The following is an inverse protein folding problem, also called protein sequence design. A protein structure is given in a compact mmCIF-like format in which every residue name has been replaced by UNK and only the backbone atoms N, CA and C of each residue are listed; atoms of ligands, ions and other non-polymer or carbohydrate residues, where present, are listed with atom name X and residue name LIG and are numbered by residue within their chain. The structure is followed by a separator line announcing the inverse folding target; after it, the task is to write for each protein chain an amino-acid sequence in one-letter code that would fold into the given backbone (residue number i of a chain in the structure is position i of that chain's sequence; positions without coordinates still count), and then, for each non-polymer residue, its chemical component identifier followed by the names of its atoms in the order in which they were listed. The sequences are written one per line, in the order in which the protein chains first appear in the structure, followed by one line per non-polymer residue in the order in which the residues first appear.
data_IF_874158155695
#
_entry.id   IF_874158155695
#
_cell.length_a   1.000
_cell.length_b   1.000
_cell.length_c   1.000
_cell.angle_alpha   90.00
_cell.angle_beta   90.00
_cell.angle_gamma   90.00
#
_symmetry.space_group_name_H-M   'P 1'
#
loop_
_entity.id
_entity.type
_entity.pdbx_description
1 polymer ?
#
# COMPACT_ATOMS: atom_id res chain seq x y z
N UNK A 1 11.13 12.02 42.71
CA UNK A 1 10.29 11.25 42.61
C UNK A 1 9.53 11.12 41.08
N UNK A 2 10.30 11.07 39.86
CA UNK A 2 10.55 9.74 39.35
C UNK A 2 9.40 8.59 39.21
N UNK A 3 8.45 8.83 38.15
CA UNK A 3 7.46 7.88 37.97
C UNK A 3 7.74 8.16 36.81
N UNK A 4 7.71 8.52 35.19
CA UNK A 4 7.70 6.62 34.71
C UNK A 4 6.49 6.28 33.48
N UNK A 5 6.69 5.89 32.55
CA UNK A 5 5.77 5.51 31.39
C UNK A 5 5.33 6.64 30.52
N UNK A 6 5.82 7.08 28.58
CA UNK A 6 6.09 5.45 28.25
C UNK A 6 5.44 4.67 27.55
N UNK A 7 4.06 4.42 27.32
CA UNK A 7 2.96 3.20 26.91
C UNK A 7 2.10 3.78 25.90
N UNK A 8 2.63 4.25 24.37
CA UNK A 8 1.81 4.37 23.75
C UNK A 8 2.48 3.76 22.12
N UNK A 9 3.02 3.11 22.29
CA UNK A 9 3.62 2.65 20.38
C UNK A 9 3.63 1.01 20.32
N UNK A 10 3.14 -0.13 20.92
CA UNK A 10 2.70 -1.33 20.81
C UNK A 10 1.25 -2.03 19.99
N UNK A 11 0.67 -0.99 19.50
CA UNK A 11 -0.48 -1.84 19.37
C UNK A 11 -0.97 -1.48 17.44
N UNK A 12 0.19 -1.66 17.08
CA UNK A 12 0.32 -1.20 15.51
C UNK A 12 0.51 -2.95 14.83
N UNK A 13 1.20 -3.98 15.22
CA UNK A 13 1.74 -5.08 14.89
C UNK A 13 0.40 -5.95 15.18
N UNK A 14 -0.33 -6.04 15.94
CA UNK A 14 -1.61 -6.55 15.75
C UNK A 14 -2.87 -6.76 14.82
N UNK A 15 -2.91 -5.37 14.25
CA UNK A 15 -3.87 -5.25 12.98
C UNK A 15 -3.26 -5.72 11.93
N UNK A 16 -2.00 -6.03 11.20
CA UNK A 16 -1.58 -6.77 10.33
C UNK A 16 -2.18 -8.07 10.48
N UNK A 17 -2.02 -8.73 11.37
CA UNK A 17 -2.74 -10.58 11.31
C UNK A 17 -4.06 -11.14 11.62
N UNK A 18 -4.98 -9.65 12.18
CA UNK A 18 -6.41 -9.51 12.40
C UNK A 18 -6.84 -9.31 10.78
N UNK A 19 -6.23 -8.41 9.78
CA UNK A 19 -6.84 -8.28 8.51
C UNK A 19 -7.04 -9.23 7.56
N UNK A 20 -6.29 -10.27 7.44
CA UNK A 20 -5.80 -11.25 6.46
C UNK A 20 -6.82 -12.39 6.66
N UNK A 21 -7.43 -12.79 7.59
CA UNK A 21 -8.57 -13.80 7.41
C UNK A 21 -10.23 -13.40 6.49
N UNK A 22 -9.90 -11.99 6.09
CA UNK A 22 -10.84 -11.60 4.76
C UNK A 22 -10.36 -11.26 4.02
N UNK A 23 -9.05 -11.94 3.18
CA UNK A 23 -8.59 -11.34 1.90
C UNK A 23 -10.06 -11.93 0.94
N UNK A 24 -11.11 -11.77 0.31
CA UNK A 24 -11.74 -12.01 -0.52
C UNK A 24 -11.54 -12.65 -1.73
N UNK A 25 -10.50 -12.42 -2.33
CA UNK A 25 -9.97 -12.79 -3.56
C UNK A 25 -9.87 -14.17 -4.05
N UNK A 26 -9.69 -14.90 -5.08
CA UNK A 26 -9.51 -15.85 -5.69
C UNK A 26 -7.82 -16.30 -5.62
N UNK A 27 -7.33 -17.07 -5.64
CA UNK A 27 -6.48 -17.64 -5.62
C UNK A 27 -5.69 -17.43 -7.18
N UNK A 28 -4.59 -16.86 -7.53
CA UNK A 28 -4.39 -16.84 -9.34
C UNK A 28 -4.17 -18.16 -9.42
N UNK A 29 -4.11 -18.42 -10.82
CA UNK A 29 -3.63 -19.51 -11.42
C UNK A 29 -2.44 -20.08 -11.45
N UNK A 30 -1.88 -21.28 -10.83
CA UNK A 30 -0.82 -21.55 -10.81
C UNK A 30 0.73 -21.00 -11.63
N UNK A 31 0.35 -20.94 -13.08
CA UNK A 31 1.33 -20.35 -14.02
C UNK A 31 1.52 -18.61 -13.50
N UNK A 32 0.15 -17.99 -12.98
CA UNK A 32 0.63 -16.40 -12.41
C UNK A 32 1.06 -16.42 -11.17
N UNK A 33 0.48 -17.20 -10.58
CA UNK A 33 0.77 -17.63 -9.16
C UNK A 33 2.54 -17.68 -8.60
N UNK A 34 3.05 -18.88 -9.98
CA UNK A 34 4.40 -18.91 -9.83
C UNK A 34 5.32 -17.59 -10.27
N UNK A 35 4.89 -17.14 -11.18
CA UNK A 35 5.56 -16.02 -11.41
C UNK A 35 5.79 -14.51 -10.57
N UNK A 36 4.72 -14.22 -10.04
CA UNK A 36 4.36 -13.39 -9.01
C UNK A 36 5.18 -13.83 -7.91
N UNK A 37 5.19 -15.28 -7.15
CA UNK A 37 6.37 -15.55 -6.63
C UNK A 37 7.77 -15.70 -6.40
N UNK A 38 8.29 -16.11 -7.85
CA UNK A 38 9.52 -16.29 -8.08
C UNK A 38 10.54 -14.68 -8.12
N UNK A 39 9.73 -13.94 -9.04
CA UNK A 39 9.85 -12.32 -8.94
C UNK A 39 9.63 -11.83 -8.10
N UNK A 40 8.74 -12.21 -7.13
CA UNK A 40 8.54 -11.58 -5.37
C UNK A 40 9.84 -11.70 -4.81
N UNK A 41 10.62 -13.19 -4.65
CA UNK A 41 11.33 -13.56 -4.16
C UNK A 41 12.79 -13.74 -4.61
N UNK A 42 12.96 -13.08 -5.49
CA UNK A 42 14.01 -12.24 -5.94
C UNK A 42 14.54 -11.03 -5.40
N UNK A 43 13.40 -10.29 -5.20
CA UNK A 43 13.06 -8.74 -4.48
C UNK A 43 12.88 -8.97 -3.16
N UNK A 44 12.67 -9.68 -2.65
CA UNK A 44 12.10 -9.64 -0.89
C UNK A 44 11.88 -11.56 -0.39
N UNK A 45 12.97 -12.07 0.14
CA UNK A 45 13.54 -13.54 0.17
C UNK A 45 11.61 -14.07 1.25
N UNK A 46 11.36 -13.46 2.34
CA UNK A 46 9.72 -13.79 2.23
C UNK A 46 8.80 -13.52 2.09
N UNK A 47 8.86 -12.95 0.49
CA UNK A 47 7.73 -12.69 -0.03
C UNK A 47 6.69 -13.92 -0.32
N UNK A 48 5.43 -13.60 -0.28
CA UNK A 48 4.54 -14.92 0.03
C UNK A 48 3.19 -14.01 -1.01
N UNK A 49 2.38 -14.65 -1.13
CA UNK A 49 0.97 -14.68 -1.51
C UNK A 49 -0.09 -15.40 -0.38
N UNK A 50 0.85 -16.28 0.44
CA UNK A 50 -0.37 -16.36 1.44
C UNK A 50 -0.95 -15.22 2.67
N UNK A 51 -2.01 -15.23 2.78
CA UNK A 51 -2.64 -14.14 2.94
C UNK A 51 -2.77 -14.34 4.98
N UNK A 52 -2.16 -15.51 5.29
CA UNK A 52 -1.78 -16.01 6.28
C UNK A 52 -0.72 -15.56 7.21
N UNK A 53 -0.33 -15.32 6.28
CA UNK A 53 1.40 -14.84 6.75
C UNK A 53 1.60 -13.61 6.73
N UNK A 54 1.98 -13.23 8.04
CA UNK A 54 2.75 -11.95 8.83
C UNK A 54 3.41 -10.74 7.57
N UNK A 55 4.14 -11.28 6.54
CA UNK A 55 4.59 -10.61 5.57
C UNK A 55 3.72 -10.35 4.38
N UNK A 56 2.44 -10.90 4.38
CA UNK A 56 1.77 -10.99 3.31
C UNK A 56 1.29 -9.21 2.88
N UNK A 57 0.79 -8.60 3.65
CA UNK A 57 0.57 -7.28 3.22
C UNK A 57 1.24 -6.29 2.74
N UNK A 58 3.09 -6.36 3.42
CA UNK A 58 4.71 -6.05 2.96
C UNK A 58 4.44 -6.65 1.33
N UNK A 59 4.65 -8.06 1.19
CA UNK A 59 4.15 -8.68 -0.04
C UNK A 59 3.45 -7.84 -1.66
N UNK A 60 2.14 -7.62 -0.82
CA UNK A 60 1.32 -7.03 -1.90
C UNK A 60 1.70 -5.41 -2.11
N UNK A 61 2.48 -4.93 -1.41
CA UNK A 61 3.03 -3.37 -1.38
C UNK A 61 3.79 -3.73 -2.98
N UNK A 62 4.58 -4.69 -3.00
CA UNK A 62 5.20 -4.74 -4.80
C UNK A 62 4.45 -4.48 -5.54
N UNK A 63 3.49 -5.40 -5.31
CA UNK A 63 2.40 -5.66 -6.46
C UNK A 63 1.25 -4.07 -6.34
N UNK A 64 1.23 -2.89 -5.85
CA UNK A 64 0.36 -2.50 -5.42
C UNK A 64 0.72 -0.88 -4.98
N UNK A 65 1.54 -0.67 -4.40
CA UNK A 65 2.47 0.73 -4.16
C UNK A 65 2.65 0.97 -5.55
N UNK A 66 2.03 1.60 -6.07
CA UNK A 66 2.62 2.36 -7.44
C UNK A 66 3.33 3.85 -7.09
N UNK A 67 4.04 3.99 -8.03
CA UNK A 67 5.14 5.22 -8.10
C UNK A 67 6.76 5.21 -7.65
N UNK A 68 6.33 3.31 -6.47
CA UNK A 68 7.62 3.38 -5.73
C UNK A 68 9.10 2.72 -7.10
N UNK A 69 9.82 2.73 -6.69
CA UNK A 69 11.28 2.06 -7.37
C UNK A 69 10.84 0.46 -7.23
N UNK A 70 10.62 -0.03 -6.00
CA UNK A 70 10.02 -1.67 -6.15
C UNK A 70 9.04 -2.10 -6.75
N UNK A 71 8.11 -1.34 -6.71
CA UNK A 71 6.83 -1.48 -7.59
C UNK A 71 6.57 -1.63 -9.52
N UNK A 72 7.85 -0.63 -9.60
CA UNK A 72 8.32 -0.38 -11.05
C UNK A 72 9.11 -1.25 -11.23
N UNK A 73 9.62 -1.93 -10.66
CA UNK A 73 10.73 -3.38 -10.85
C UNK A 73 9.94 -4.45 -11.07
N UNK A 74 9.09 -4.57 -10.12
CA UNK A 74 8.27 -5.91 -9.87
C UNK A 74 7.31 -6.11 -10.78
N UNK A 75 6.72 -5.09 -11.54
CA UNK A 75 5.21 -5.01 -12.01
C UNK A 75 5.97 -5.49 -13.55
N UNK A 76 7.38 -4.81 -14.02
CA UNK A 76 7.70 -5.13 -14.91
C UNK A 76 8.47 -6.28 -15.25
N UNK A 77 9.38 -6.83 -14.15
CA UNK A 77 9.52 -8.25 -14.41
C UNK A 77 8.50 -9.59 -13.87
N UNK A 78 7.32 -9.27 -13.22
CA UNK A 78 6.13 -10.42 -13.17
C UNK A 78 5.56 -10.22 -14.63
N UNK A 79 5.46 -9.17 -14.82
CA UNK A 79 4.75 -8.25 -16.42
C UNK A 79 5.78 -9.05 -17.64
N UNK A 80 6.90 -9.63 -17.58
CA UNK A 80 7.62 -10.35 -18.18
C UNK A 80 7.14 -12.09 -18.45
N UNK A 81 7.02 -12.43 -16.67
CA UNK A 81 6.57 -13.77 -16.82
C UNK A 81 5.58 -14.44 -17.11
N UNK A 82 4.40 -13.23 -16.42
CA UNK A 82 2.61 -13.64 -16.57
C UNK A 82 2.36 -13.67 -18.36
N UNK A 83 3.34 -12.71 -19.23
CA UNK A 83 3.15 -12.70 -20.77
C UNK A 83 2.99 -13.99 -21.18
N UNK A 84 3.64 -15.35 -20.68
CA UNK A 84 3.65 -16.73 -21.22
C UNK A 84 2.09 -17.53 -20.45
N UNK A 85 1.88 -16.97 -19.49
CA UNK A 85 0.71 -17.69 -18.73
C UNK A 85 -0.47 -18.45 -19.98
N UNK A 86 -0.89 -18.80 -19.32
CA UNK A 86 -2.37 -19.49 -20.14
C UNK A 86 -3.23 -18.15 -19.69
N UNK A 87 -4.44 -17.92 -21.07
CA UNK A 87 -5.32 -16.47 -21.16
C UNK A 87 -6.24 -16.46 -20.30
N UNK A 88 -6.77 -17.29 -19.50
CA UNK A 88 -7.81 -17.73 -18.57
C UNK A 88 -7.17 -17.08 -17.25
N UNK A 89 -5.91 -17.81 -17.15
CA UNK A 89 -5.42 -16.92 -15.44
C UNK A 89 -5.01 -15.51 -15.37
N UNK A 90 -4.47 -15.11 -17.00
CA UNK A 90 -4.40 -13.82 -16.92
C UNK A 90 -5.05 -12.82 -17.14
N UNK A 91 -6.91 -13.14 -17.30
CA UNK A 91 -7.99 -12.25 -17.28
C UNK A 91 -8.65 -13.02 -16.04
N UNK A 92 -8.18 -13.87 -15.08
CA UNK A 92 -8.89 -13.86 -13.54
C UNK A 92 -7.57 -13.24 -12.87
N UNK A 93 -6.27 -12.93 -13.50
CA UNK A 93 -5.42 -12.03 -12.68
C UNK A 93 -6.19 -10.71 -13.06
N UNK A 94 -6.26 -10.24 -13.90
CA UNK A 94 -6.59 -8.53 -14.63
C UNK A 94 -7.75 -8.40 -14.13
N UNK A 95 -8.93 -9.35 -13.69
CA UNK A 95 -9.82 -9.04 -13.27
C UNK A 95 -10.22 -8.69 -11.79
N UNK A 96 -9.17 -9.57 -11.19
CA UNK A 96 -9.44 -9.21 -10.08
C UNK A 96 -8.30 -7.87 -9.22
N UNK A 97 -7.22 -7.71 -10.53
CA UNK A 97 -6.68 -7.06 -9.26
C UNK A 97 -6.66 -5.52 -9.29
N UNK A 98 -7.48 -4.54 -10.15
CA UNK A 98 -7.99 -3.21 -9.22
C UNK A 98 -8.28 -3.57 -8.09
N UNK A 99 -9.46 -4.01 -7.71
CA UNK A 99 -10.27 -4.77 -6.14
C UNK A 99 -9.49 -5.42 -5.35
N UNK A 100 -8.22 -5.73 -5.64
CA UNK A 100 -6.57 -6.07 -4.82
C UNK A 100 -6.00 -4.64 -4.27
N UNK A 101 -5.86 -4.04 -5.67
CA UNK A 101 -5.14 -3.08 -4.74
C UNK A 101 -5.88 -1.44 -4.21
N UNK A 102 -7.53 -1.64 -4.38
CA UNK A 102 -8.66 -1.03 -3.37
C UNK A 102 -8.48 -1.62 -1.64
N UNK A 103 -8.37 -3.15 -1.55
CA UNK A 103 -8.19 -3.45 -0.67
C UNK A 103 -7.44 -3.44 -0.21
N UNK A 104 -6.05 -3.71 -0.58
CA UNK A 104 -4.78 -2.92 0.15
C UNK A 104 -4.83 -2.05 0.43
N UNK A 105 -5.04 -0.77 -0.68
CA UNK A 105 -5.01 0.59 0.26
C UNK A 105 -6.23 0.89 1.45
N UNK A 106 -7.03 0.29 1.62
CA UNK A 106 -8.03 0.33 2.79
C UNK A 106 -7.30 -0.59 3.86
N UNK A 107 -6.66 -1.26 3.70
CA UNK A 107 -5.29 -2.49 4.71
C UNK A 107 -4.36 -1.62 5.34
N UNK A 108 -3.75 -0.47 4.21
CA UNK A 108 -2.71 -0.17 4.05
C UNK A 108 -2.47 0.95 4.86
N UNK A 109 -3.65 1.88 4.78
CA UNK A 109 -3.64 3.35 5.61
C UNK A 109 -4.06 2.93 7.17
N UNK A 110 -3.80 2.13 7.77
CA UNK A 110 -3.81 1.78 9.26
C UNK A 110 -2.81 1.04 9.71
N UNK A 111 -0.98 1.40 8.79
CA UNK A 111 -0.32 1.45 8.72
C UNK A 111 0.30 2.49 8.10
N UNK A 112 0.76 3.04 8.89
CA UNK A 112 1.63 4.49 8.85
C UNK A 112 2.78 4.44 8.36
N UNK A 113 3.14 4.84 7.44
CA UNK A 113 4.07 5.18 6.60
C UNK A 113 5.31 5.33 7.41
N UNK A 114 6.31 5.55 7.27
CA UNK A 114 6.98 6.21 8.39
C UNK A 114 8.25 7.05 7.53
N UNK A 115 8.01 8.26 7.25
CA UNK A 115 9.08 9.31 6.58
C UNK A 115 9.18 9.30 5.24
N UNK A 116 8.27 10.34 4.23
CA UNK A 116 9.01 10.89 3.20
C UNK A 116 9.17 12.60 4.36
N UNK A 117 10.75 12.36 4.60
CA UNK A 117 11.40 13.28 5.12
C UNK A 117 11.55 13.91 3.48
N UNK A 118 10.94 15.30 3.65
CA UNK A 118 11.01 16.18 2.80
C UNK A 118 12.26 16.65 2.93
N UNK A 119 13.13 16.68 1.49
CA UNK A 119 14.81 17.05 1.91
C UNK A 119 14.26 18.54 1.25
N UNK A 120 14.91 19.65 1.49
CA UNK A 120 14.57 20.84 0.64
C UNK A 120 15.95 21.28 -0.27
N UNK A 121 15.73 20.40 -1.15
CA UNK A 121 16.79 20.69 -2.35
C UNK A 121 16.57 22.58 -2.72
N UNK A 122 17.58 23.20 -2.26
CA UNK A 122 17.60 24.62 -2.44
C UNK A 122 18.29 24.32 -3.93
N UNK A 123 17.90 25.40 -4.56
CA UNK A 123 18.45 26.44 -5.68
C UNK A 123 17.73 27.63 -6.25
N UNK A 124 18.74 29.14 -5.69
CA UNK A 124 18.09 30.09 -6.71
C UNK A 124 18.29 30.03 -7.85
N UNK A 125 17.23 31.01 -8.95
CA UNK A 125 17.06 31.38 -9.84
C UNK A 125 15.97 31.93 -10.33
N UNK A 126 15.30 32.63 -10.33
CA UNK A 126 16.06 34.49 -10.32
C UNK A 126 13.95 35.03 -11.15
N UNK A 127 13.97 36.08 -10.68
CA UNK A 127 12.64 36.61 -11.27
C UNK A 127 12.21 36.44 -12.84
N UNK A 128 10.87 36.67 -12.55
CA UNK A 128 10.02 37.85 -13.03
C UNK A 128 8.28 37.24 -12.53
N UNK A 129 7.87 38.78 -12.08
CA UNK A 129 6.47 38.96 -11.54
C UNK A 129 5.41 38.57 -12.57
N UNK A 130 4.24 38.22 -12.48
CA UNK A 130 3.08 39.00 -12.27
C UNK A 130 1.72 38.67 -11.69
N UNK A 131 1.12 39.52 -10.68
CA UNK A 131 0.06 39.52 -10.31
C UNK A 131 -1.22 38.82 -10.61
N UNK A 132 -2.17 38.42 -9.62
CA UNK A 132 -3.42 37.76 -9.14
C UNK A 132 -3.65 37.40 -7.99
N UNK A 133 -4.20 38.65 -7.62
CA UNK A 133 -5.26 38.81 -6.40
C UNK A 133 -6.11 38.22 -6.19
N UNK A 134 -6.48 37.35 -5.01
CA UNK A 134 -7.86 37.19 -4.56
C UNK A 134 -7.89 36.53 -3.34
N UNK A 135 -8.21 36.73 -1.92
CA UNK A 135 -8.24 36.95 -0.87
C UNK A 135 -9.41 35.12 -0.79
N UNK A 136 -9.63 35.40 0.76
CA UNK A 136 -10.59 34.54 2.23
C UNK A 136 -10.69 32.49 1.88
N UNK A 137 -9.73 32.56 2.87
CA UNK A 137 -10.28 32.29 4.56
C UNK A 137 -11.63 31.63 4.46
N UNK A 138 -11.47 30.27 5.40
CA UNK A 138 -12.62 29.69 6.24
C UNK A 138 -12.18 28.10 6.95
N UNK A 139 -10.85 28.31 7.40
CA UNK A 139 -11.88 28.30 9.19
C UNK A 139 -13.12 26.44 9.04
N UNK A 140 -12.22 25.44 9.32
CA UNK A 140 -13.03 24.67 10.67
C UNK A 140 -14.34 23.96 10.30
N UNK A 141 -14.50 22.46 10.67
CA UNK A 141 -15.26 21.94 11.15
C UNK A 141 -14.91 20.84 11.27
N UNK A 142 -14.67 20.14 12.96
CA UNK A 142 -15.08 19.08 13.27
C UNK A 142 -16.39 19.42 14.17
N UNK A 143 -17.03 18.16 14.36
CA UNK A 143 -17.95 17.77 15.12
C UNK A 143 -18.14 16.68 14.78
N UNK A 144 -17.81 15.24 15.60
CA UNK A 144 -19.20 14.64 16.18
C UNK A 144 -20.90 13.87 15.36
N UNK A 145 -20.72 12.94 15.75
CA UNK A 145 -22.06 11.86 15.02
C UNK A 145 -21.69 10.42 16.42
N UNK A 146 -21.95 10.36 17.45
CA UNK A 146 -22.18 9.44 18.38
C UNK A 146 -23.69 8.46 18.16
N UNK A 147 -24.09 7.47 18.06
CA UNK A 147 -24.44 6.40 19.24
C UNK A 147 -25.85 7.04 19.58
N UNK A 148 -26.66 6.31 19.46
CA UNK A 148 -27.78 5.42 19.41
C UNK A 148 -29.41 4.88 18.94
N UNK A 149 -29.03 3.84 19.10
CA UNK A 149 -30.20 3.56 19.76
C UNK A 149 -31.73 3.47 18.91
N UNK A 150 -32.16 2.64 18.10
CA UNK A 150 -33.79 2.65 18.44
C UNK A 150 -33.96 0.90 17.86
#
# INVERSE_FOLDING_TARGET
MRFSALAVLAAVVAVANAQTDAYPFKPNGPCVAKCLLDVGKTMYPDFTDDPTNAHFLESLGYAHDKGTPKYITYMTNTGMCIGSCPKEELDLYNSQYQAKADWYASKKGTTTSPTAAASPSSKPSGASMVVGSSALVGLVSIVMGAVALL
#
